data_IF_515002206353
#
_entry.id   IF_515002206353
#
_cell.length_a   1.000
_cell.length_b   1.000
_cell.length_c   1.000
_cell.angle_alpha   90.00
_cell.angle_beta   90.00
_cell.angle_gamma   90.00
#
_symmetry.space_group_name_H-M   'P 1'
#
loop_
_entity.id
_entity.type
_entity.pdbx_description
1 polymer ?
#
# COMPACT_ATOMS: atom_id res chain seq x y z
N UNK A 1 -20.74 23.78 18.80
CA UNK A 1 -19.54 23.67 18.11
C UNK A 1 -18.95 24.68 17.62
N UNK A 2 -17.55 24.69 17.65
CA UNK A 2 -16.90 26.07 16.54
C UNK A 2 -16.91 25.66 15.06
N UNK A 3 -16.99 26.52 14.91
CA UNK A 3 -16.62 26.73 13.08
C UNK A 3 -15.65 25.52 12.59
N UNK A 4 -15.88 24.86 11.77
CA UNK A 4 -14.64 23.84 11.41
C UNK A 4 -13.31 24.89 10.75
N UNK A 5 -12.08 24.45 11.07
CA UNK A 5 -11.13 24.95 10.59
C UNK A 5 -10.18 24.86 9.26
N UNK A 6 -10.86 23.30 8.50
CA UNK A 6 -10.89 23.26 7.14
C UNK A 6 -12.37 23.16 6.66
N UNK A 7 -12.93 23.58 5.48
CA UNK A 7 -14.00 23.66 5.19
C UNK A 7 -13.75 23.36 3.55
N UNK A 8 -14.54 22.18 2.87
CA UNK A 8 -14.16 21.92 1.44
C UNK A 8 -15.13 21.40 1.11
N UNK A 9 -15.71 22.38 -0.46
CA UNK A 9 -16.82 22.53 -0.65
C UNK A 9 -16.69 22.22 -2.77
N UNK A 10 -16.77 21.07 -2.69
CA UNK A 10 -17.46 20.74 -4.28
C UNK A 10 -16.11 20.68 -4.97
N UNK A 11 -14.73 20.78 -4.49
CA UNK A 11 -13.34 20.39 -4.46
C UNK A 11 -13.24 20.05 -5.94
N UNK A 12 -12.73 20.37 -6.96
CA UNK A 12 -12.34 20.13 -8.17
C UNK A 12 -10.63 20.21 -8.67
N UNK A 13 -9.82 19.62 -9.12
CA UNK A 13 -8.57 19.87 -9.60
C UNK A 13 -8.81 19.36 -11.39
N UNK A 14 -8.40 19.81 -12.64
CA UNK A 14 -8.05 19.37 -13.98
C UNK A 14 -6.71 19.56 -13.59
N UNK A 15 -5.98 18.41 -14.81
CA UNK A 15 -4.77 18.88 -14.97
C UNK A 15 -4.66 18.56 -16.54
N UNK A 16 -4.13 19.87 -17.36
CA UNK A 16 -3.92 19.29 -18.64
C UNK A 16 -3.12 17.79 -19.49
N UNK A 17 -3.04 16.76 -19.76
CA UNK A 17 -2.48 15.96 -20.38
C UNK A 17 -1.74 16.61 -21.34
N UNK A 18 -0.47 16.34 -21.51
CA UNK A 18 0.43 16.55 -22.66
C UNK A 18 1.49 17.52 -22.49
N UNK A 19 2.75 17.70 -23.30
CA UNK A 19 4.23 18.27 -22.84
C UNK A 19 3.56 19.75 -22.71
N UNK A 20 3.95 19.83 -21.17
CA UNK A 20 4.38 21.51 -20.90
C UNK A 20 6.31 21.71 -21.62
N UNK A 21 5.49 22.39 -23.37
CA UNK A 21 6.33 22.69 -23.97
C UNK A 21 6.10 23.25 -24.83
N UNK A 22 6.25 25.07 -24.97
CA UNK A 22 6.16 26.09 -25.94
C UNK A 22 4.82 25.64 -26.64
N UNK A 23 3.73 26.53 -26.32
CA UNK A 23 2.91 27.04 -27.39
C UNK A 23 3.60 28.26 -28.18
N UNK A 24 3.41 28.30 -29.44
CA UNK A 24 3.90 29.61 -30.63
C UNK A 24 2.36 30.30 -30.66
N UNK A 25 2.37 31.72 -30.58
CA UNK A 25 1.33 32.58 -30.76
C UNK A 25 0.49 32.03 -32.48
N UNK A 26 1.13 31.36 -32.74
CA UNK A 26 0.67 31.17 -34.28
C UNK A 26 -0.67 30.18 -34.13
N UNK A 27 -0.53 28.70 -33.23
CA UNK A 27 -0.74 27.95 -32.82
C UNK A 27 -2.57 28.16 -32.20
N UNK A 28 -2.59 29.33 -31.47
CA UNK A 28 -3.32 30.27 -31.16
C UNK A 28 -4.17 31.24 -32.43
N UNK A 29 -3.70 31.83 -32.90
CA UNK A 29 -4.13 32.65 -34.04
C UNK A 29 -4.90 31.20 -35.27
N UNK A 30 -4.77 29.98 -35.62
CA UNK A 30 -4.85 29.12 -36.54
C UNK A 30 -6.28 28.34 -35.77
N UNK A 31 -6.70 28.48 -34.51
CA UNK A 31 -7.54 27.70 -33.76
C UNK A 31 -8.58 28.73 -33.83
N UNK A 32 -8.12 30.45 -33.50
CA UNK A 32 -9.52 31.24 -33.55
C UNK A 32 -9.90 31.45 -35.05
N UNK A 33 -8.95 31.40 -35.93
CA UNK A 33 -9.18 31.09 -37.17
C UNK A 33 -10.31 29.98 -37.82
N UNK A 34 -10.15 28.67 -37.03
CA UNK A 34 -10.67 27.79 -37.66
C UNK A 34 -12.33 27.32 -36.93
N UNK A 35 -12.18 28.66 -35.67
CA UNK A 35 -13.39 28.04 -34.82
C UNK A 35 -14.08 29.04 -35.71
N UNK A 36 -14.22 30.38 -36.18
CA UNK A 36 -15.13 31.33 -36.96
C UNK A 36 -15.65 30.75 -38.36
N UNK A 37 -14.97 29.37 -38.70
CA UNK A 37 -15.38 28.64 -39.86
C UNK A 37 -16.52 27.81 -39.72
N UNK A 38 -15.94 27.28 -38.45
CA UNK A 38 -16.63 25.65 -38.22
C UNK A 38 -18.03 26.17 -37.63
N UNK A 39 -18.84 26.85 -37.69
CA UNK A 39 -20.36 27.02 -37.17
C UNK A 39 -21.22 25.96 -37.65
N UNK A 40 -21.43 25.10 -37.74
CA UNK A 40 -22.14 23.73 -37.94
C UNK A 40 -21.80 22.33 -37.97
N UNK A 41 -21.93 22.61 -36.40
CA UNK A 41 -21.74 20.94 -35.54
C UNK A 41 -23.05 20.93 -34.23
N UNK A 42 -23.21 19.72 -34.46
CA UNK A 42 -24.89 19.06 -33.31
C UNK A 42 -24.31 19.39 -31.61
N UNK A 43 -24.78 19.96 -31.23
CA UNK A 43 -24.53 19.53 -29.45
C UNK A 43 -24.72 18.17 -29.43
N UNK A 44 -24.00 16.96 -29.31
CA UNK A 44 -24.17 15.79 -28.53
C UNK A 44 -23.67 16.01 -27.37
N UNK A 45 -24.18 15.06 -26.09
CA UNK A 45 -23.39 14.71 -24.96
C UNK A 45 -22.09 14.58 -24.78
N UNK A 46 -21.54 15.08 -23.80
CA UNK A 46 -19.91 14.52 -22.67
C UNK A 46 -19.07 14.28 -24.11
N UNK A 47 -18.30 14.60 -25.06
CA UNK A 47 -17.44 14.33 -25.28
C UNK A 47 -16.27 15.05 -23.96
N UNK A 48 -15.48 14.14 -23.33
CA UNK A 48 -14.25 14.09 -22.66
C UNK A 48 -13.41 15.29 -23.69
N UNK A 49 -13.27 16.33 -23.30
CA UNK A 49 -12.15 17.35 -23.80
C UNK A 49 -10.61 16.48 -23.57
N UNK A 50 -10.46 15.84 -25.30
CA UNK A 50 -9.34 15.11 -25.32
C UNK A 50 -8.15 16.05 -24.90
N UNK A 51 -7.34 15.98 -23.81
CA UNK A 51 -6.21 16.76 -22.99
C UNK A 51 -6.40 17.41 -21.61
N UNK A 52 -7.29 17.13 -20.91
CA UNK A 52 -7.99 17.69 -19.43
C UNK A 52 -8.11 15.94 -18.83
N UNK A 53 -7.21 15.82 -17.42
CA UNK A 53 -7.95 14.53 -16.63
C UNK A 53 -7.71 15.69 -14.96
N UNK A 54 -8.90 14.66 -14.56
CA UNK A 54 -9.51 15.10 -13.31
C UNK A 54 -8.52 14.21 -12.28
N UNK A 55 -7.91 14.76 -11.65
CA UNK A 55 -7.31 14.65 -10.50
C UNK A 55 -8.17 14.58 -8.78
N UNK A 56 -9.28 15.42 -8.56
CA UNK A 56 -10.10 15.28 -8.08
C UNK A 56 -11.34 15.57 -8.15
N UNK A 57 -12.65 15.59 -8.16
CA UNK A 57 -13.71 15.82 -8.63
C UNK A 57 -14.86 16.08 -7.58
N UNK A 58 -15.41 16.86 -7.02
CA UNK A 58 -16.24 16.96 -6.08
C UNK A 58 -16.31 16.70 -5.18
N UNK A 59 -15.39 17.27 -3.91
CA UNK A 59 -14.41 16.18 -2.96
C UNK A 59 -15.06 17.80 -1.95
N UNK A 60 -15.97 16.90 -0.91
CA UNK A 60 -16.53 18.22 0.14
C UNK A 60 -16.44 17.42 1.38
N UNK A 61 -15.74 18.08 2.52
CA UNK A 61 -15.70 17.65 3.35
C UNK A 61 -15.22 18.35 4.77
N UNK A 62 -15.38 18.67 6.16
CA UNK A 62 -15.09 19.75 7.35
C UNK A 62 -14.02 18.46 8.21
N UNK A 63 -13.26 19.31 8.36
CA UNK A 63 -12.40 19.30 9.51
C UNK A 63 -12.39 19.96 10.73
N UNK A 64 -12.58 19.51 11.78
CA UNK A 64 -12.82 20.48 13.26
C UNK A 64 -11.52 20.73 13.65
N UNK A 65 -11.34 21.91 14.36
CA UNK A 65 -9.91 22.40 15.25
C UNK A 65 -9.68 21.51 16.01
N UNK A 66 -8.54 20.57 16.16
CA UNK A 66 -7.84 19.56 16.96
C UNK A 66 -8.35 18.33 16.87
N UNK A 67 -8.56 18.26 15.63
CA UNK A 67 -9.14 16.95 15.26
C UNK A 67 -7.95 16.55 14.32
N UNK A 68 -7.67 14.95 14.64
CA UNK A 68 -6.49 14.14 13.48
C UNK A 68 -7.50 13.41 12.36
N UNK A 69 -7.30 13.73 11.57
CA UNK A 69 -8.15 13.04 10.12
C UNK A 69 -6.49 12.25 9.14
N UNK A 70 -6.86 11.16 8.82
CA UNK A 70 -6.35 10.17 8.10
C UNK A 70 -7.10 10.65 6.28
N UNK A 71 -5.94 10.52 5.58
CA UNK A 71 -6.59 10.43 4.42
C UNK A 71 -6.06 9.52 3.59
N UNK A 72 -6.92 8.37 2.80
CA UNK A 72 -6.57 7.35 2.31
C UNK A 72 -6.74 6.96 0.78
N UNK A 73 -6.24 6.01 0.27
CA UNK A 73 -6.93 5.69 -1.22
C UNK A 73 -5.46 5.37 -2.11
N UNK A 74 -6.07 4.45 -2.90
CA UNK A 74 -4.91 3.51 -4.32
C UNK A 74 -4.06 5.15 -4.55
N UNK A 75 -2.85 4.39 -5.41
CA UNK A 75 -1.94 5.29 -6.17
C UNK A 75 -2.74 6.51 -7.11
N UNK A 76 -2.52 7.26 -7.66
CA UNK A 76 -3.67 8.34 -8.53
C UNK A 76 -5.29 8.49 -7.98
N UNK A 77 -5.44 8.08 -6.35
CA UNK A 77 -6.68 8.09 -6.19
C UNK A 77 -6.95 10.05 -5.78
N UNK A 78 -5.83 10.70 -5.88
CA UNK A 78 -5.86 12.30 -5.88
C UNK A 78 -5.65 12.81 -4.58
N UNK A 79 -4.92 11.95 -3.70
CA UNK A 79 -4.43 12.61 -2.21
C UNK A 79 -3.46 13.38 -2.31
N UNK A 80 -2.08 13.47 -3.21
CA UNK A 80 -1.28 14.48 -3.24
C UNK A 80 -2.03 16.11 -4.18
N UNK A 81 -2.88 15.47 -4.61
CA UNK A 81 -3.67 16.72 -5.28
C UNK A 81 -4.44 17.49 -4.05
N UNK A 82 -4.92 17.01 -3.79
CA UNK A 82 -5.86 17.31 -2.40
C UNK A 82 -5.00 18.19 -1.38
N UNK A 83 -3.87 17.49 -0.89
CA UNK A 83 -2.82 18.44 -0.22
C UNK A 83 -2.45 19.67 -0.54
N UNK A 84 -1.60 19.35 -1.95
CA UNK A 84 -1.85 20.30 -2.59
C UNK A 84 -2.46 21.82 -2.54
N UNK A 85 -3.52 21.67 -2.45
CA UNK A 85 -4.88 22.25 -2.39
C UNK A 85 -5.27 22.84 -0.89
N UNK A 86 -5.13 21.97 0.08
CA UNK A 86 -5.18 22.39 1.56
C UNK A 86 -3.87 23.01 1.89
N UNK A 87 -2.89 22.78 1.03
CA UNK A 87 -1.50 23.27 1.34
C UNK A 87 -1.25 25.12 0.58
N UNK A 88 -2.65 25.23 -0.27
CA UNK A 88 -2.57 26.29 -1.15
C UNK A 88 -1.28 26.53 -1.88
N UNK A 89 -0.61 25.27 -2.38
CA UNK A 89 0.41 25.44 -3.14
C UNK A 89 -0.56 25.55 -4.55
N UNK A 90 -1.46 25.01 -4.52
CA UNK A 90 -1.87 25.17 -5.91
C UNK A 90 -3.30 25.22 -5.90
N UNK A 91 -4.09 26.09 -7.05
CA UNK A 91 -5.59 26.68 -6.91
C UNK A 91 -6.34 25.39 -7.42
N UNK A 92 -8.06 25.48 -7.01
CA UNK A 92 -9.04 24.17 -6.94
C UNK A 92 -9.57 24.73 -8.48
N UNK A 93 -10.15 23.95 -9.26
CA UNK A 93 -10.14 24.33 -11.20
C UNK A 93 -11.93 24.68 -10.30
N UNK A 94 -12.52 24.05 -9.41
CA UNK A 94 -13.95 23.99 -9.29
C UNK A 94 -13.76 24.09 -7.96
N UNK A 95 -15.13 24.26 -6.87
CA UNK A 95 -15.39 24.50 -5.71
C UNK A 95 -14.46 25.44 -5.19
N UNK A 96 -14.48 25.47 -3.57
CA UNK A 96 -13.61 26.21 -2.87
C UNK A 96 -13.25 25.39 -1.49
N UNK A 97 -11.77 25.55 -0.78
CA UNK A 97 -11.28 25.55 0.26
C UNK A 97 -11.17 26.48 1.19
N UNK A 98 -11.88 26.45 2.58
CA UNK A 98 -11.86 27.68 3.35
C UNK A 98 -10.90 26.67 4.82
N UNK A 99 -9.85 27.77 4.91
CA UNK A 99 -8.73 27.01 5.68
C UNK A 99 -8.12 28.51 6.89
N UNK A 100 -8.42 28.17 7.95
CA UNK A 100 -8.59 29.16 9.21
C UNK A 100 -7.10 28.92 10.23
N UNK A 101 -6.32 29.68 10.04
CA UNK A 101 -4.76 29.50 10.62
C UNK A 101 -3.57 29.20 10.14
N UNK A 102 -2.48 28.77 10.30
CA UNK A 102 -1.45 28.42 9.69
C UNK A 102 -1.34 26.83 9.49
N UNK A 103 -1.13 26.18 7.99
CA UNK A 103 -0.97 25.52 7.78
C UNK A 103 0.89 25.02 7.27
N UNK A 104 1.14 24.19 8.14
CA UNK A 104 2.62 23.25 7.65
C UNK A 104 2.10 22.55 6.98
N UNK A 105 3.21 21.78 6.12
CA UNK A 105 3.04 20.29 5.38
C UNK A 105 4.37 19.96 5.31
N UNK A 106 4.30 18.58 5.38
CA UNK A 106 6.04 18.02 5.67
C UNK A 106 5.86 17.11 4.14
N UNK A 107 5.22 17.74 3.02
CA UNK A 107 5.74 17.37 1.44
C UNK A 107 6.86 18.32 1.33
N UNK A 108 7.60 18.85 1.40
CA UNK A 108 8.68 19.70 1.19
C UNK A 108 9.93 19.59 2.12
N UNK A 109 9.65 18.73 3.33
CA UNK A 109 10.54 18.84 4.41
C UNK A 109 12.28 18.28 3.86
N UNK A 110 13.49 19.89 3.89
CA UNK A 110 14.21 19.78 3.30
C UNK A 110 14.65 20.70 2.32
N UNK A 111 13.62 21.25 1.55
CA UNK A 111 13.10 22.35 0.16
C UNK A 111 13.91 23.85 1.46
N UNK A 112 14.62 24.09 0.64
CA UNK A 112 14.98 25.51 1.43
C UNK A 112 16.45 25.75 2.09
N UNK A 113 17.08 24.54 2.26
CA UNK A 113 18.36 24.57 3.27
C UNK A 113 19.26 25.01 2.07
N UNK A 114 19.87 25.69 2.65
CA UNK A 114 21.89 25.90 1.94
C UNK A 114 22.23 25.49 1.86
N UNK A 115 23.08 24.87 1.23
CA UNK A 115 24.49 24.05 0.85
C UNK A 115 25.59 24.53 1.92
N UNK A 116 25.93 25.97 1.60
CA UNK A 116 27.12 26.35 2.52
C UNK A 116 26.73 27.07 3.66
N UNK A 117 25.69 26.70 4.30
CA UNK A 117 25.11 26.89 5.27
C UNK A 117 25.24 26.37 6.25
N UNK A 118 25.82 25.98 7.98
CA UNK A 118 25.65 24.92 8.87
C UNK A 118 24.35 24.63 8.90
N UNK A 119 23.96 23.57 10.04
CA UNK A 119 22.82 22.78 10.28
C UNK A 119 22.15 23.69 10.90
N UNK A 120 22.89 24.64 11.96
CA UNK A 120 22.31 25.52 13.05
C UNK A 120 21.50 26.71 12.35
N UNK A 121 22.38 27.22 11.07
CA UNK A 121 21.87 28.48 9.82
C UNK A 121 20.67 27.84 9.64
N UNK A 122 21.06 26.60 8.87
CA UNK A 122 19.53 26.02 8.40
C UNK A 122 18.68 25.64 8.84
N UNK A 123 18.82 25.45 10.39
CA UNK A 123 17.36 25.34 11.31
C UNK A 123 16.78 26.66 11.01
N UNK A 124 17.11 28.23 11.38
CA UNK A 124 16.78 28.93 11.65
C UNK A 124 16.22 29.31 10.08
N UNK A 125 17.48 29.33 9.00
CA UNK A 125 16.55 29.45 7.63
C UNK A 125 15.08 28.67 7.26
N UNK A 126 15.13 27.43 7.96
CA UNK A 126 13.87 26.43 7.30
C UNK A 126 13.09 26.96 8.68
N UNK A 127 13.34 27.00 9.95
CA UNK A 127 12.16 27.39 10.56
C UNK A 127 11.19 28.73 10.30
N UNK A 128 11.68 29.75 9.65
CA UNK A 128 11.27 30.88 8.64
C UNK A 128 10.80 30.78 7.79
N UNK A 129 11.33 30.07 7.00
CA UNK A 129 10.37 29.55 5.93
C UNK A 129 8.91 28.64 6.01
N UNK A 130 8.93 28.26 7.00
CA UNK A 130 7.82 27.51 7.43
C UNK A 130 6.79 28.43 8.85
N UNK A 131 7.73 29.51 8.68
CA UNK A 131 6.82 30.36 9.16
C UNK A 131 6.52 30.39 10.59
N UNK A 132 7.84 30.24 11.52
CA UNK A 132 8.24 29.50 13.07
C UNK A 132 9.31 31.35 13.34
N UNK A 133 8.52 31.93 14.52
CA UNK A 133 9.65 33.39 14.83
C UNK A 133 10.63 33.23 15.12
N UNK A 134 11.84 33.75 14.64
CA UNK A 134 13.57 33.25 15.55
C UNK A 134 13.53 33.28 16.92
N UNK A 135 12.25 33.92 17.91
CA UNK A 135 12.42 33.58 19.12
C UNK A 135 12.03 32.14 19.65
N UNK A 136 10.56 31.92 18.66
CA UNK A 136 10.24 30.23 19.35
C UNK A 136 11.50 29.41 18.44
N UNK A 137 12.11 29.65 17.65
CA UNK A 137 13.39 28.55 16.89
C UNK A 137 14.39 28.44 17.95
N UNK A 138 14.92 29.88 18.69
CA UNK A 138 15.27 29.55 19.48
C UNK A 138 15.65 28.82 20.93
N UNK A 139 14.29 29.52 21.41
CA UNK A 139 13.57 27.92 22.62
C UNK A 139 13.65 26.52 22.01
N UNK A 140 13.46 26.17 21.14
CA UNK A 140 13.36 24.69 20.74
C UNK A 140 14.67 24.56 19.86
N UNK A 141 15.69 25.21 19.74
CA UNK A 141 16.92 25.01 19.04
C UNK A 141 17.44 23.95 19.41
N UNK A 142 17.81 23.69 20.96
CA UNK A 142 18.25 21.76 21.68
C UNK A 142 17.38 21.22 21.06
N UNK A 143 15.97 21.01 21.40
CA UNK A 143 15.06 20.01 21.42
C UNK A 143 15.23 19.44 19.72
N UNK A 144 15.27 20.24 19.07
CA UNK A 144 15.17 20.51 17.57
C UNK A 144 16.66 19.29 17.48
N UNK A 145 17.96 19.51 17.70
CA UNK A 145 19.20 19.39 17.64
C UNK A 145 19.23 18.19 18.03
N UNK A 146 18.62 17.21 19.52
CA UNK A 146 18.72 16.22 19.96
C UNK A 146 17.80 15.44 19.41
N UNK A 147 16.55 15.71 18.63
CA UNK A 147 15.59 14.92 17.92
C UNK A 147 16.43 14.56 16.70
N UNK A 148 16.79 15.94 15.95
CA UNK A 148 17.59 15.01 14.64
C UNK A 148 18.66 14.47 14.92
N UNK A 149 19.33 14.23 16.32
CA UNK A 149 20.91 12.86 16.28
C UNK A 149 21.89 14.02 15.71
N UNK A 150 22.26 14.99 14.67
CA UNK A 150 23.18 15.46 14.28
C UNK A 150 24.06 16.52 15.35
N UNK A 151 23.75 16.24 16.38
CA UNK A 151 24.59 17.20 17.39
C UNK A 151 26.21 17.58 17.22
N UNK A 152 26.74 16.27 16.67
CA UNK A 152 28.61 16.66 16.64
C UNK A 152 28.83 17.40 15.35
N UNK A 153 27.64 17.31 14.27
CA UNK A 153 28.03 17.65 12.91
C UNK A 153 26.89 19.40 12.96
N UNK A 154 26.44 19.99 14.03
CA UNK A 154 25.42 20.83 13.69
C UNK A 154 26.21 22.07 13.29
N UNK A 155 27.21 22.76 13.38
CA UNK A 155 28.06 23.30 12.90
C UNK A 155 28.69 23.31 11.54
N UNK A 156 28.40 22.46 11.27
CA UNK A 156 29.20 21.91 9.99
C UNK A 156 28.58 22.16 8.74
N UNK A 157 28.91 22.57 7.42
CA UNK A 157 28.24 23.09 6.60
C UNK A 157 27.07 21.86 5.84
N UNK A 158 25.84 21.88 5.60
CA UNK A 158 24.62 20.34 5.42
C UNK A 158 25.65 20.46 3.86
N UNK A 159 26.31 20.32 3.18
CA UNK A 159 26.76 20.08 1.73
C UNK A 159 27.78 19.15 2.49
N UNK A 160 28.39 18.67 3.51
CA UNK A 160 29.22 17.57 4.23
C UNK A 160 27.94 16.59 4.34
N UNK A 161 26.75 16.95 5.03
CA UNK A 161 25.80 16.02 5.80
C UNK A 161 25.76 14.82 4.98
N UNK A 162 25.54 13.25 5.31
CA UNK A 162 24.61 12.53 4.40
C UNK A 162 23.14 12.92 3.65
N UNK A 163 22.80 12.13 3.31
CA UNK A 163 21.41 11.85 2.49
C UNK A 163 20.55 12.03 4.33
N UNK A 164 20.64 11.01 4.84
CA UNK A 164 20.42 10.38 6.00
C UNK A 164 20.28 12.12 7.14
N UNK A 165 21.19 12.57 7.51
CA UNK A 165 21.57 13.52 8.41
C UNK A 165 20.51 15.01 7.97
N UNK A 166 20.54 15.03 6.72
CA UNK A 166 19.70 16.22 6.05
C UNK A 166 18.34 16.35 6.38
N UNK A 167 17.96 14.83 6.20
CA UNK A 167 16.90 14.59 6.16
C UNK A 167 15.90 14.69 7.54
N UNK A 168 16.79 14.20 8.60
CA UNK A 168 16.49 14.25 10.06
C UNK A 168 16.42 15.29 10.38
N UNK A 169 17.57 16.27 10.30
CA UNK A 169 17.64 17.76 10.51
C UNK A 169 16.73 18.35 10.20
N UNK A 170 16.20 18.56 8.82
CA UNK A 170 14.78 19.03 8.34
C UNK A 170 13.27 18.32 8.65
N UNK A 171 13.56 17.29 9.19
CA UNK A 171 12.13 16.55 9.68
C UNK A 171 11.80 17.02 11.19
N UNK A 172 12.88 17.22 12.33
CA UNK A 172 13.41 17.62 13.32
C UNK A 172 12.97 18.96 13.75
N UNK A 173 12.86 20.16 12.47
CA UNK A 173 12.81 21.68 12.43
C UNK A 173 11.14 21.50 12.00
N UNK A 174 10.66 20.38 11.25
CA UNK A 174 9.37 20.51 10.98
C UNK A 174 8.06 19.67 12.10
N UNK A 175 8.75 18.70 12.62
CA UNK A 175 8.45 18.14 14.10
C UNK A 175 7.85 19.13 15.15
N UNK A 176 9.05 20.07 15.26
CA UNK A 176 9.48 21.20 16.33
C UNK A 176 8.14 22.77 15.66
N UNK A 177 7.45 22.54 14.72
CA UNK A 177 6.72 23.98 14.56
C UNK A 177 5.41 23.49 15.44
N UNK A 178 4.92 25.05 15.67
CA UNK A 178 3.68 24.53 16.49
C UNK A 178 2.37 25.56 14.85
N UNK A 179 2.26 24.66 13.75
CA UNK A 179 1.14 25.40 13.01
C UNK A 179 -0.11 24.79 13.56
N UNK A 180 -1.51 25.55 13.28
CA UNK A 180 -2.69 25.32 13.32
C UNK A 180 -3.05 24.18 12.93
N UNK A 181 -2.70 23.92 11.44
CA UNK A 181 -2.96 22.61 10.86
C UNK A 181 -1.61 21.66 10.31
N UNK A 182 -1.57 20.93 10.76
CA UNK A 182 0.18 19.78 10.49
C UNK A 182 -0.73 19.22 8.99
N UNK A 183 -0.30 18.84 8.26
CA UNK A 183 -0.21 17.99 7.23
C UNK A 183 0.81 17.15 6.97
N UNK A 184 1.26 16.23 7.37
CA UNK A 184 1.92 14.86 7.44
C UNK A 184 1.20 13.75 6.13
N UNK A 185 2.46 13.98 4.89
CA UNK A 185 2.45 12.95 4.12
C UNK A 185 3.46 11.99 4.40
N UNK A 186 3.45 10.46 3.94
CA UNK A 186 4.00 9.27 3.80
C UNK A 186 5.54 9.72 3.78
N UNK A 187 6.23 10.75 3.82
CA UNK A 187 7.80 11.46 3.78
C UNK A 187 7.66 10.88 5.81
N UNK A 188 6.89 10.48 6.09
CA UNK A 188 7.54 10.50 7.97
C UNK A 188 8.56 9.04 7.81
N UNK A 189 8.18 8.13 6.55
CA UNK A 189 8.74 6.84 6.46
C UNK A 189 10.22 7.27 6.15
N UNK A 190 11.28 8.40 6.19
CA UNK A 190 12.48 8.57 5.79
C UNK A 190 13.24 8.79 7.35
N UNK A 191 14.30 8.04 7.42
CA UNK A 191 15.31 7.76 8.47
C UNK A 191 15.35 6.49 8.96
N UNK A 192 16.08 5.93 9.75
CA UNK A 192 15.97 4.32 10.34
C UNK A 192 15.13 4.42 11.03
N UNK A 193 14.55 3.09 11.61
CA UNK A 193 13.75 2.77 12.48
C UNK A 193 13.74 3.28 13.66
N UNK A 194 14.51 3.99 14.76
CA UNK A 194 14.55 4.54 15.48
C UNK A 194 14.17 5.73 15.13
N UNK A 195 14.90 6.34 14.29
CA UNK A 195 13.69 7.80 13.96
C UNK A 195 12.07 7.96 13.39
N UNK A 196 12.46 7.02 12.62
CA UNK A 196 10.52 6.64 12.72
C UNK A 196 9.88 6.39 13.66
N UNK A 197 10.52 5.66 14.05
CA UNK A 197 9.44 5.38 15.97
C UNK A 197 9.25 7.00 16.41
N UNK A 198 10.55 7.74 16.54
CA UNK A 198 10.54 8.82 17.57
C UNK A 198 9.79 10.01 16.49
N UNK A 199 9.69 10.28 15.27
CA UNK A 199 8.79 10.43 14.56
C UNK A 199 7.32 10.38 14.41
N UNK A 200 6.75 9.40 14.65
CA UNK A 200 5.27 8.80 15.09
C UNK A 200 5.05 9.03 16.50
N UNK A 201 5.69 9.11 17.58
CA UNK A 201 5.96 9.62 18.55
C UNK A 201 5.56 10.91 18.81
N UNK A 202 6.31 12.05 17.67
CA UNK A 202 6.18 13.17 18.43
C UNK A 202 5.19 13.96 17.37
N UNK A 203 4.79 13.13 16.17
CA UNK A 203 3.31 13.31 15.30
C UNK A 203 2.23 12.83 16.62
N UNK A 204 2.18 12.04 16.95
CA UNK A 204 1.21 11.89 18.20
C UNK A 204 0.90 13.05 19.52
N UNK A 205 2.15 13.50 20.11
CA UNK A 205 2.01 14.04 20.92
C UNK A 205 1.69 16.05 20.50
N UNK A 206 1.97 15.64 19.20
CA UNK A 206 1.16 17.08 18.28
C UNK A 206 -0.23 17.06 18.70
N UNK A 207 -0.64 15.84 18.03
CA UNK A 207 -1.98 15.54 17.90
C UNK A 207 -3.01 15.66 19.51
N UNK A 208 -2.20 15.53 20.34
CA UNK A 208 -2.63 15.39 21.78
C UNK A 208 -2.28 16.84 22.27
N UNK A 209 -1.91 17.66 21.56
CA UNK A 209 -1.56 19.29 21.81
C UNK A 209 -2.59 19.96 21.67
N UNK A 210 -4.03 19.82 20.95
CA UNK A 210 -5.18 19.86 20.41
C UNK A 210 -4.82 20.53 19.09
N UNK A 211 -3.54 20.46 18.48
CA UNK A 211 -3.60 20.73 16.74
C UNK A 211 -4.46 19.84 16.01
N UNK A 212 -4.54 20.30 14.89
CA UNK A 212 -5.29 19.73 13.54
C UNK A 212 -3.98 19.34 12.75
N UNK A 213 -4.27 17.64 12.88
CA UNK A 213 -3.30 17.09 12.02
C UNK A 213 -3.90 16.27 10.99
N UNK A 214 -3.51 16.49 9.62
CA UNK A 214 -3.89 15.65 8.46
C UNK A 214 -2.95 14.50 7.97
N UNK A 215 -3.24 13.51 8.40
CA UNK A 215 -2.26 12.07 8.20
C UNK A 215 -2.59 11.36 6.78
N UNK A 216 -1.78 11.50 5.71
CA UNK A 216 -1.07 11.31 4.46
C UNK A 216 -0.60 9.80 4.78
N UNK A 217 -1.54 8.47 4.03
CA UNK A 217 -0.48 7.66 4.49
C UNK A 217 -1.11 6.45 3.36
N UNK A 218 -0.39 5.28 2.71
CA UNK A 218 -0.77 3.77 2.49
C UNK A 218 -0.82 2.97 3.42
N UNK A 219 0.29 3.05 5.14
CA UNK A 219 0.15 2.19 5.97
C UNK A 219 -1.52 2.73 6.57
N UNK A 220 -1.86 1.72 6.40
CA UNK A 220 -3.48 1.20 7.25
C UNK A 220 -3.09 1.50 8.42
N UNK A 221 -2.21 0.45 8.99
CA UNK A 221 -1.79 0.31 10.96
C UNK A 221 -1.74 1.33 11.17
N UNK A 222 -0.61 2.29 10.70
CA UNK A 222 -0.49 3.84 11.11
C UNK A 222 -1.78 5.02 11.66
N UNK A 223 -2.43 4.95 9.99
CA UNK A 223 -3.77 5.37 10.36
C UNK A 223 -4.59 5.49 10.90
N UNK A 224 -5.01 3.60 11.73
CA UNK A 224 -5.85 3.42 12.50
C UNK A 224 -5.00 3.43 13.81
N UNK A 225 -4.47 3.69 13.73
CA UNK A 225 -3.68 3.90 15.86
C UNK A 225 -3.17 5.01 15.49
N UNK A 226 -3.36 5.81 14.20
CA UNK A 226 -2.86 7.52 15.20
C UNK A 226 -4.70 8.09 14.73
N UNK A 227 -5.36 7.93 13.93
CA UNK A 227 -6.29 8.70 13.49
C UNK A 227 -8.36 7.95 14.00
N UNK A 228 -8.81 8.66 14.08
CA UNK A 228 -9.78 8.79 14.81
C UNK A 228 -11.01 8.50 14.10
N UNK A 229 -10.90 9.62 12.65
CA UNK A 229 -11.40 9.63 11.58
C UNK A 229 -10.44 9.64 10.52
N UNK A 230 -10.91 8.70 9.45
CA UNK A 230 -10.60 8.60 8.17
C UNK A 230 -11.78 8.55 7.07
N UNK A 231 -11.12 9.78 5.96
CA UNK A 231 -11.10 10.23 4.57
C UNK A 231 -10.96 9.38 3.57
N UNK A 232 -11.61 8.73 3.11
CA UNK A 232 -10.95 7.64 1.32
C UNK A 232 -11.54 8.46 0.17
N UNK A 233 -10.39 8.51 -0.31
CA UNK A 233 -10.43 8.83 -1.62
C UNK A 233 -10.06 7.94 -2.59
N UNK A 234 -11.06 7.89 -3.91
CA UNK A 234 -11.26 6.62 -5.42
C UNK A 234 -11.02 7.25 -6.65
N UNK A 235 -10.04 7.38 -7.17
CA UNK A 235 -10.58 7.94 -7.98
C UNK A 235 -10.32 9.13 -8.48
N UNK A 236 -10.33 10.24 -7.38
CA UNK A 236 -10.46 11.47 -7.07
C UNK A 236 -11.74 11.93 -6.70
N UNK A 237 -12.44 11.14 -6.29
CA UNK A 237 -13.60 11.54 -5.19
C UNK A 237 -13.87 10.73 -4.14
N UNK A 238 -14.45 11.27 -2.83
CA UNK A 238 -14.89 10.94 -1.84
C UNK A 238 -15.57 9.81 -1.93
N UNK A 239 -15.20 8.49 -1.33
CA UNK A 239 -15.49 7.31 -0.42
C UNK A 239 -16.16 7.35 0.16
N UNK A 240 -15.47 7.01 1.29
CA UNK A 240 -16.33 7.78 2.93
C UNK A 240 -15.38 8.48 3.82
N UNK A 241 -15.90 8.54 4.20
CA UNK A 241 -15.99 9.78 5.64
C UNK A 241 -16.55 9.22 7.43
N UNK A 242 -15.75 8.58 8.21
CA UNK A 242 -16.09 8.52 9.17
C UNK A 242 -14.90 7.89 10.12
N UNK A 243 -15.18 6.74 11.12
CA UNK A 243 -14.53 6.28 11.80
C UNK A 243 -13.66 5.25 11.33
N UNK A 244 -12.23 5.69 11.70
CA UNK A 244 -11.15 4.58 11.11
C UNK A 244 -11.69 3.31 10.63
N UNK A 245 -11.56 2.55 11.86
CA UNK A 245 -11.90 0.80 11.47
C UNK A 245 -13.18 1.08 10.59
N UNK A 246 -14.20 2.02 10.33
CA UNK A 246 -15.01 1.48 9.11
C UNK A 246 -15.21 1.85 7.74
N UNK A 247 -14.43 3.31 8.08
CA UNK A 247 -13.87 3.60 6.35
C UNK A 247 -12.40 2.70 5.89
N UNK A 248 -12.04 2.52 6.74
CA UNK A 248 -10.53 1.17 6.33
C UNK A 248 -11.60 0.05 5.96
N UNK A 249 -12.83 -0.60 6.46
CA UNK A 249 -13.26 -1.74 5.87
C UNK A 249 -13.90 -1.37 4.72
N UNK A 250 -14.57 -0.40 4.53
CA UNK A 250 -15.24 0.26 3.35
C UNK A 250 -13.83 0.34 1.91
N UNK A 251 -13.06 0.94 2.36
CA UNK A 251 -11.80 0.80 1.68
C UNK A 251 -11.31 -0.03 1.10
N UNK A 252 -11.56 -1.23 1.88
CA UNK A 252 -10.22 -2.63 1.69
C UNK A 252 -11.56 -3.44 0.98
N UNK A 253 -12.76 -3.39 1.28
CA UNK A 253 -14.20 -3.92 0.69
C UNK A 253 -14.08 -3.24 -1.05
N UNK A 254 -14.02 -1.98 -1.18
CA UNK A 254 -14.16 -1.45 -2.21
C UNK A 254 -12.66 -1.90 -3.01
N UNK A 255 -11.73 -2.26 -2.73
CA UNK A 255 -10.56 -2.93 -3.80
C UNK A 255 -11.20 -4.28 -4.02
N UNK A 256 -11.98 -5.12 -3.25
CA UNK A 256 -12.18 -6.61 -3.21
C UNK A 256 -13.35 -6.06 -4.62
N UNK A 257 -14.74 -5.31 -4.25
CA UNK A 257 -15.55 -5.18 -5.32
C UNK A 257 -14.96 -4.42 -6.63
N UNK A 258 -13.86 -3.97 -6.21
CA UNK A 258 -13.19 -3.61 -7.68
C UNK A 258 -12.56 -4.50 -8.55
N UNK A 259 -12.17 -5.88 -7.83
CA UNK A 259 -11.53 -6.56 -8.05
C UNK A 259 -12.75 -7.95 -8.06
N UNK A 260 -13.74 -7.74 -8.07
CA UNK A 260 -14.97 -8.92 -8.13
C UNK A 260 -15.43 -8.32 -9.65
N UNK A 261 -15.11 -6.90 -10.10
CA UNK A 261 -15.69 -6.86 -11.33
C UNK A 261 -14.54 -6.79 -12.31
N UNK A 262 -13.13 -6.61 -11.83
CA UNK A 262 -12.06 -7.39 -13.15
C UNK A 262 -12.07 -8.73 -12.56
N UNK A 263 -12.65 -9.60 -11.73
CA UNK A 263 -12.80 -10.64 -12.08
C UNK A 263 -13.99 -10.61 -12.81
N UNK A 264 -14.20 -10.63 -13.83
CA UNK A 264 -14.49 -11.09 -15.47
C UNK A 264 -13.52 -12.43 -14.75
N UNK A 265 -13.79 -13.35 -14.06
CA UNK A 265 -13.61 -15.25 -14.40
C UNK A 265 -13.24 -14.35 -16.42
N UNK A 266 -12.21 -14.88 -16.61
CA UNK A 266 -11.99 -14.73 -18.49
C UNK A 266 -12.60 -16.10 -18.35
N UNK A 267 -13.92 -15.79 -19.05
CA UNK A 267 -15.04 -17.11 -19.02
C UNK A 267 -14.08 -16.94 -20.53
N UNK A 268 -12.58 -17.65 -20.60
CA UNK A 268 -12.26 -18.11 -21.64
C UNK A 268 -12.71 -19.74 -21.47
N UNK A 269 -13.68 -20.35 -22.22
CA UNK A 269 -14.18 -21.46 -22.50
C UNK A 269 -13.49 -22.34 -21.64
N UNK A 270 -13.74 -22.97 -20.41
CA UNK A 270 -13.66 -24.54 -19.60
C UNK A 270 -12.80 -24.85 -21.82
N UNK A 271 -11.60 -25.41 -21.75
CA UNK A 271 -11.19 -26.26 -22.92
C UNK A 271 -11.29 -27.37 -22.33
N UNK A 272 -12.31 -28.20 -22.53
CA UNK A 272 -12.90 -29.00 -21.98
C UNK A 272 -11.63 -30.46 -22.69
N UNK A 273 -10.32 -30.65 -22.26
CA UNK A 273 -9.24 -31.20 -22.76
C UNK A 273 -8.11 -30.70 -21.76
N UNK A 274 -7.64 -30.45 -20.63
CA UNK A 274 -6.77 -30.25 -20.18
C UNK A 274 -6.85 -30.39 -18.40
N UNK A 275 -5.62 -30.41 -18.13
CA UNK A 275 -5.68 -30.65 -16.53
C UNK A 275 -5.70 -29.17 -15.89
N UNK A 276 -6.53 -28.63 -15.11
CA UNK A 276 -7.03 -27.27 -14.64
C UNK A 276 -7.49 -27.26 -13.01
N UNK A 277 -7.19 -26.44 -12.48
CA UNK A 277 -7.84 -25.99 -11.25
C UNK A 277 -8.90 -25.84 -10.88
N UNK A 278 -9.59 -26.59 -10.14
CA UNK A 278 -11.09 -26.52 -10.08
C UNK A 278 -11.62 -25.70 -8.74
N UNK A 279 -10.60 -26.05 -7.56
CA UNK A 279 -10.94 -25.57 -6.28
C UNK A 279 -9.59 -25.46 -5.70
N UNK A 280 -10.26 -24.97 -4.15
CA UNK A 280 -8.98 -24.20 -3.94
C UNK A 280 -9.29 -23.67 -2.77
N UNK A 281 -8.27 -23.55 -1.34
CA UNK A 281 -8.48 -23.39 0.20
C UNK A 281 -7.61 -23.29 0.67
N UNK A 282 -7.77 -22.52 1.89
CA UNK A 282 -6.52 -22.26 2.94
C UNK A 282 -6.50 -22.26 4.41
N UNK A 283 -6.26 -23.10 5.20
CA UNK A 283 -7.09 -24.01 6.53
C UNK A 283 -5.39 -23.06 7.43
N UNK A 284 -5.82 -22.95 8.43
CA UNK A 284 -4.74 -22.69 9.74
C UNK A 284 -5.76 -23.34 10.87
N UNK A 285 -6.49 -24.18 11.26
CA UNK A 285 -7.60 -24.71 12.28
C UNK A 285 -9.03 -23.79 12.22
N UNK A 286 -9.58 -24.36 13.17
CA UNK A 286 -11.48 -24.13 13.10
C UNK A 286 -11.82 -22.48 13.43
N UNK A 287 -10.84 -21.63 14.52
CA UNK A 287 -11.05 -20.57 14.33
C UNK A 287 -10.13 -19.47 13.58
N UNK A 288 -10.09 -19.93 12.14
CA UNK A 288 -9.73 -19.24 11.30
C UNK A 288 -10.70 -18.44 10.64
N UNK A 289 -10.63 -17.09 10.43
CA UNK A 289 -11.60 -15.98 9.47
C UNK A 289 -10.82 -16.22 8.50
N UNK A 290 -12.20 -16.22 7.57
CA UNK A 290 -11.70 -16.61 5.97
C UNK A 290 -11.06 -15.00 5.64
N UNK A 291 -9.66 -15.50 4.82
CA UNK A 291 -9.24 -14.17 4.50
C UNK A 291 -7.96 -14.06 5.73
N UNK A 292 -8.09 -14.30 6.56
CA UNK A 292 -7.48 -13.83 7.45
C UNK A 292 -5.78 -15.10 8.32
N UNK A 293 -5.13 -15.22 7.99
CA UNK A 293 -4.24 -15.82 8.13
C UNK A 293 -2.82 -15.04 8.94
N UNK A 294 -2.47 -16.48 10.43
CA UNK A 294 -1.41 -15.63 11.05
C UNK A 294 -0.41 -16.07 10.89
N UNK A 295 0.60 -15.05 10.93
CA UNK A 295 2.45 -15.55 10.86
C UNK A 295 2.61 -16.32 11.85
N UNK A 296 3.61 -17.45 11.75
CA UNK A 296 4.06 -18.81 12.62
C UNK A 296 3.01 -20.04 12.99
N UNK A 297 1.92 -19.54 12.26
CA UNK A 297 1.26 -21.06 12.26
C UNK A 297 0.99 -21.82 11.20
N UNK A 298 1.01 -23.06 11.79
CA UNK A 298 0.82 -24.11 10.71
C UNK A 298 -0.10 -23.68 9.63
N UNK A 299 0.23 -23.68 8.22
CA UNK A 299 -1.27 -23.57 6.98
C UNK A 299 -1.31 -24.87 6.37
N UNK A 300 -2.34 -24.93 5.67
CA UNK A 300 -2.40 -26.08 4.56
C UNK A 300 -3.39 -25.46 3.59
N UNK A 301 -2.66 -25.41 2.30
CA UNK A 301 -3.33 -25.20 1.23
C UNK A 301 -3.56 -26.30 -0.02
N UNK A 302 -4.98 -26.51 0.14
CA UNK A 302 -5.75 -28.01 -0.49
C UNK A 302 -6.09 -27.01 -2.03
N UNK A 303 -5.72 -27.42 -3.00
CA UNK A 303 -5.62 -27.39 -4.30
C UNK A 303 -7.00 -28.94 -4.90
N UNK A 304 -8.18 -28.85 -5.69
CA UNK A 304 -8.40 -29.65 -6.40
C UNK A 304 -8.14 -29.39 -7.72
N UNK A 305 -7.88 -30.82 -8.49
CA UNK A 305 -7.41 -30.69 -9.89
C UNK A 305 -8.28 -31.63 -10.41
N UNK A 306 -8.46 -31.24 -11.17
CA UNK A 306 -9.45 -32.32 -12.67
C UNK A 306 -8.92 -32.71 -13.84
N UNK A 307 -8.98 -33.93 -14.47
CA UNK A 307 -8.13 -34.52 -15.31
C UNK A 307 -6.65 -34.12 -16.02
N UNK A 308 -6.07 -34.96 -15.36
CA UNK A 308 -4.79 -35.20 -15.04
C UNK A 308 -4.57 -36.46 -15.65
N UNK A 309 -4.10 -36.80 -17.12
CA UNK A 309 -3.81 -38.15 -17.62
C UNK A 309 -2.56 -38.19 -18.01
N UNK A 310 -1.39 -37.32 -17.34
CA UNK A 310 0.25 -37.54 -17.43
C UNK A 310 0.81 -37.33 -16.35
N UNK A 311 2.00 -36.95 -15.92
CA UNK A 311 3.08 -36.33 -15.15
C UNK A 311 2.45 -34.99 -15.27
N UNK A 312 2.28 -34.09 -13.90
CA UNK A 312 1.92 -33.13 -13.65
C UNK A 312 2.55 -32.69 -12.32
N UNK A 313 3.48 -31.52 -12.60
CA UNK A 313 4.19 -30.39 -11.79
C UNK A 313 3.45 -28.99 -11.47
N UNK A 314 2.74 -28.86 -10.15
CA UNK A 314 2.30 -28.02 -9.57
C UNK A 314 3.26 -26.73 -8.67
N UNK A 315 3.09 -26.14 -8.75
CA UNK A 315 4.09 -24.43 -8.25
C UNK A 315 3.01 -23.28 -7.84
N UNK A 316 3.06 -23.12 -6.25
CA UNK A 316 2.69 -22.48 -5.58
C UNK A 316 2.96 -21.30 -5.60
N UNK A 317 2.77 -19.89 -5.86
CA UNK A 317 4.00 -18.62 -5.79
C UNK A 317 3.23 -17.99 -4.98
N UNK A 318 4.02 -17.45 -3.73
CA UNK A 318 3.31 -16.89 -3.09
C UNK A 318 4.20 -14.57 -3.16
N UNK A 319 3.75 -13.73 -3.82
CA UNK A 319 3.99 -12.48 -3.78
C UNK A 319 3.50 -11.79 -3.00
N UNK A 320 3.98 -10.54 -2.75
CA UNK A 320 3.55 -9.40 -2.20
C UNK A 320 3.12 -8.44 -3.36
N UNK A 321 2.18 -7.95 -2.56
CA UNK A 321 1.26 -6.55 -3.44
C UNK A 321 1.81 -5.50 -4.18
N UNK A 322 3.27 -5.46 -4.35
CA UNK A 322 4.26 -4.94 -5.06
C UNK A 322 4.42 -5.88 -6.31
N UNK A 323 4.26 -7.37 -6.03
CA UNK A 323 4.53 -8.00 -7.10
C UNK A 323 6.20 -9.00 -6.83
N UNK A 324 6.91 -8.78 -5.61
CA UNK A 324 8.10 -9.89 -4.95
C UNK A 324 7.83 -11.17 -4.92
N UNK A 325 8.72 -11.71 -5.50
CA UNK A 325 8.35 -13.58 -5.19
C UNK A 325 9.08 -13.96 -3.98
N UNK A 326 8.21 -13.92 -2.87
CA UNK A 326 8.65 -14.02 -1.19
C UNK A 326 8.92 -15.53 -1.42
N UNK A 327 8.15 -16.48 -1.76
CA UNK A 327 8.68 -17.89 -1.67
C UNK A 327 7.78 -18.68 -2.82
N UNK A 328 8.66 -20.08 -3.23
CA UNK A 328 7.51 -20.52 -4.09
C UNK A 328 7.94 -22.11 -3.07
N UNK A 329 6.57 -23.08 -3.67
CA UNK A 329 6.23 -24.31 -3.13
C UNK A 329 6.09 -25.20 -4.48
N UNK A 330 6.58 -26.03 -4.45
CA UNK A 330 6.47 -26.76 -5.69
C UNK A 330 6.48 -28.43 -5.37
N UNK A 331 5.62 -29.17 -6.26
CA UNK A 331 5.33 -30.65 -6.16
C UNK A 331 6.42 -31.46 -6.42
N UNK A 332 7.45 -31.03 -7.28
CA UNK A 332 8.54 -31.62 -7.91
C UNK A 332 9.54 -31.90 -6.71
N UNK A 333 10.07 -33.22 -6.73
CA UNK A 333 11.17 -33.65 -5.66
C UNK A 333 10.19 -33.82 -3.73
N UNK A 334 9.00 -33.63 -4.13
CA UNK A 334 7.94 -33.78 -2.62
C UNK A 334 7.24 -35.00 -2.87
N UNK A 335 6.69 -35.11 -4.24
CA UNK A 335 5.65 -36.51 -4.66
C UNK A 335 5.70 -37.33 -4.98
N UNK A 336 6.30 -38.47 -5.07
CA UNK A 336 6.66 -39.41 -5.29
C UNK A 336 5.77 -39.82 -5.92
N UNK A 337 5.80 -40.18 -7.55
CA UNK A 337 4.37 -40.91 -8.49
C UNK A 337 3.70 -40.35 -9.61
N UNK A 338 3.33 -41.00 -10.35
CA UNK A 338 2.51 -40.16 -11.54
C UNK A 338 0.81 -40.48 -10.74
N UNK A 339 0.05 -38.75 -10.66
CA UNK A 339 -1.28 -39.25 -10.64
C UNK A 339 -1.98 -38.94 -11.52
N UNK A 340 -2.68 -39.81 -11.91
CA UNK A 340 -3.56 -39.49 -12.81
C UNK A 340 -5.32 -39.65 -12.55
N UNK A 341 -6.14 -38.81 -13.07
CA UNK A 341 -7.66 -38.95 -12.83
C UNK A 341 -7.70 -37.27 -12.03
N UNK A 342 -9.10 -37.00 -11.32
CA UNK A 342 -9.10 -36.11 -10.56
C UNK A 342 -8.35 -36.25 -9.20
N UNK A 343 -7.69 -35.11 -8.52
CA UNK A 343 -6.69 -34.96 -7.29
C UNK A 343 -7.03 -33.58 -6.62
N UNK A 344 -7.07 -34.08 -4.93
CA UNK A 344 -6.60 -33.02 -4.00
C UNK A 344 -5.11 -32.78 -3.79
N UNK A 345 -4.60 -31.98 -3.91
CA UNK A 345 -3.28 -31.51 -3.60
C UNK A 345 -3.35 -30.70 -2.49
N UNK A 346 -2.34 -31.27 -0.78
CA UNK A 346 -2.30 -30.29 -0.17
C UNK A 346 -0.91 -29.80 0.03
N UNK A 347 -0.40 -28.79 0.26
CA UNK A 347 0.66 -28.55 0.44
C UNK A 347 0.47 -28.04 2.26
N UNK A 348 1.16 -28.63 3.21
CA UNK A 348 1.69 -28.08 4.41
C UNK A 348 3.17 -27.65 4.85
N UNK A 349 2.65 -26.49 5.22
CA UNK A 349 3.69 -25.68 6.24
C UNK A 349 3.64 -25.33 7.43
N UNK A 350 4.72 -26.01 8.44
CA UNK A 350 4.20 -26.16 9.96
C UNK A 350 4.44 -24.63 10.29
N UNK A 351 5.19 -23.67 10.12
CA UNK A 351 4.40 -22.43 10.64
C UNK A 351 4.99 -21.58 9.61
N UNK A 352 4.30 -20.42 9.01
CA UNK A 352 3.97 -19.52 7.73
C UNK A 352 4.40 -18.38 8.25
N UNK A 353 5.85 -18.44 7.83
CA UNK A 353 6.98 -17.41 8.19
C UNK A 353 6.88 -16.00 7.48
N UNK A 354 5.35 -15.36 7.14
CA UNK A 354 5.34 -14.44 6.77
C UNK A 354 5.25 -13.07 7.56
N UNK A 355 6.02 -12.01 7.30
CA UNK A 355 5.60 -10.75 7.63
C UNK A 355 3.68 -10.44 7.87
N UNK A 356 3.39 -10.03 8.81
CA UNK A 356 1.74 -9.19 8.77
C UNK A 356 2.01 -8.60 7.19
N UNK A 357 1.25 -8.77 6.77
CA UNK A 357 0.69 -8.10 5.58
C UNK A 357 -0.22 -8.90 4.42
N UNK A 358 -0.59 -8.15 3.23
CA UNK A 358 -1.30 -8.50 2.09
C UNK A 358 -0.63 -9.24 0.93
N UNK A 359 -0.75 -10.34 0.86
CA UNK A 359 0.19 -11.41 -0.37
C UNK A 359 -0.93 -11.69 -1.45
N UNK A 360 -0.26 -12.17 -2.08
CA UNK A 360 -1.16 -12.53 -3.43
C UNK A 360 -0.41 -14.46 -3.64
N UNK A 361 -1.41 -15.59 -3.96
CA UNK A 361 -0.94 -16.57 -4.59
C UNK A 361 -1.00 -16.61 -5.38
N UNK A 362 -0.48 -17.21 -6.62
CA UNK A 362 -0.42 -17.52 -7.95
C UNK A 362 -0.25 -18.99 -7.54
N UNK A 363 -0.60 -19.84 -8.89
CA UNK A 363 -0.55 -21.31 -9.33
C UNK A 363 -0.51 -21.86 -10.36
N UNK A 364 0.64 -22.55 -10.61
CA UNK A 364 0.72 -23.04 -12.09
C UNK A 364 0.37 -24.73 -12.26
N UNK A 365 0.54 -25.04 -13.56
CA UNK A 365 0.21 -26.58 -13.57
C UNK A 365 1.19 -26.53 -14.82
N UNK A 366 1.78 -27.35 -14.58
CA UNK A 366 2.88 -27.37 -15.79
C UNK A 366 2.96 -29.40 -16.21
N UNK A 367 2.41 -29.65 -17.89
CA UNK A 367 2.73 -31.20 -17.90
C UNK A 367 3.74 -31.11 -19.05
N UNK A 368 4.73 -32.09 -18.66
CA UNK A 368 6.09 -32.63 -19.50
C UNK A 368 6.80 -31.01 -19.47
N UNK A 369 7.17 -30.11 -18.31
CA UNK A 369 7.31 -28.99 -18.38
C UNK A 369 6.73 -27.72 -19.26
N UNK A 370 5.35 -28.16 -19.97
CA UNK A 370 4.91 -26.96 -20.82
C UNK A 370 3.89 -26.62 -19.21
N UNK A 371 3.92 -25.26 -19.27
CA UNK A 371 2.77 -24.68 -18.82
C UNK A 371 1.05 -24.83 -19.33
N UNK A 372 0.57 -25.49 -18.41
CA UNK A 372 -1.16 -26.18 -19.08
C UNK A 372 -1.80 -25.55 -18.59
N UNK A 373 -1.76 -24.60 -17.27
CA UNK A 373 -2.43 -24.16 -16.84
C UNK A 373 -2.56 -23.11 -15.53
N UNK A 374 -2.13 -21.72 -15.62
CA UNK A 374 -1.83 -20.81 -14.73
C UNK A 374 -2.74 -19.85 -14.31
N UNK A 375 -2.85 -19.79 -13.33
CA UNK A 375 -3.88 -18.49 -12.01
C UNK A 375 -2.74 -18.00 -11.54
N UNK A 376 -2.38 -16.86 -12.33
CA UNK A 376 -1.66 -15.49 -11.88
C UNK A 376 -2.44 -15.17 -10.47
N UNK A 377 -3.60 -14.95 -10.34
CA UNK A 377 -4.31 -14.56 -8.78
C UNK A 377 -5.22 -15.58 -8.50
N UNK A 378 -4.96 -16.75 -7.38
CA UNK A 378 -5.72 -17.27 -7.28
C UNK A 378 -6.67 -16.56 -5.85
N UNK A 379 -6.03 -16.33 -5.14
CA UNK A 379 -6.51 -14.84 -3.76
C UNK A 379 -5.20 -14.09 -3.85
N UNK A 380 -6.15 -13.38 -2.81
CA UNK A 380 -5.62 -12.30 -1.93
C UNK A 380 -5.23 -12.71 -0.21
N UNK A 381 -4.73 -12.78 0.80
CA UNK A 381 -5.11 -13.13 2.13
C UNK A 381 -3.66 -12.57 2.68
N UNK A 382 -4.35 -11.85 3.83
CA UNK A 382 -3.76 -11.22 5.03
C UNK A 382 -2.74 -12.35 5.96
N UNK A 383 -1.79 -11.09 6.74
CA UNK A 383 -0.97 -11.88 7.20
C UNK A 383 -1.06 -11.17 8.43
N UNK A 384 -1.35 -11.75 9.58
CA UNK A 384 -1.44 -11.06 10.91
C UNK A 384 -0.34 -11.49 11.58
N UNK A 385 -0.53 -10.94 13.10
CA UNK A 385 0.98 -11.31 14.02
C UNK A 385 0.38 -12.37 14.98
N UNK A 386 2.00 -13.21 15.10
CA UNK A 386 1.98 -14.36 15.93
C UNK A 386 3.39 -14.35 16.59
N UNK A 387 3.42 -15.56 16.94
CA UNK A 387 4.90 -15.88 17.61
C UNK A 387 5.59 -16.87 16.28
N UNK A 388 7.48 -16.59 16.38
CA UNK A 388 8.13 -16.85 15.24
C UNK A 388 9.38 -17.69 15.92
N UNK A 389 9.54 -18.86 15.38
CA UNK A 389 10.53 -19.60 16.40
C UNK A 389 11.68 -20.56 15.19
N UNK A 390 12.73 -21.22 15.43
CA UNK A 390 13.99 -21.36 14.89
C UNK A 390 13.96 -22.75 14.19
N UNK A 391 14.47 -22.93 12.85
CA UNK A 391 14.31 -24.00 11.65
C UNK A 391 15.52 -22.64 11.01
N UNK A 392 16.42 -24.02 10.22
CA UNK A 392 17.68 -23.42 9.57
C UNK A 392 17.54 -24.33 8.50
N UNK A 393 17.89 -23.19 6.97
CA UNK A 393 17.67 -23.54 5.99
C UNK A 393 19.08 -23.87 4.88
N UNK A 394 18.26 -24.40 3.88
CA UNK A 394 19.05 -24.37 2.58
C UNK A 394 18.78 -23.90 1.41
N UNK A 395 19.17 -23.06 0.44
CA UNK A 395 18.77 -22.27 -0.31
C UNK A 395 19.56 -22.72 -2.10
N UNK A 396 18.25 -22.85 -2.65
CA UNK A 396 18.43 -23.23 -4.01
C UNK A 396 18.29 -21.34 -5.31
N UNK A 397 18.44 -21.28 -5.80
CA UNK A 397 18.59 -20.01 -6.34
C UNK A 397 17.01 -19.66 -7.19
N UNK A 398 15.88 -20.89 -7.11
CA UNK A 398 14.92 -20.43 -7.63
C UNK A 398 13.50 -20.59 -6.78
N UNK A 399 13.93 -20.29 -5.31
CA UNK A 399 12.89 -20.61 -4.44
C UNK A 399 12.07 -19.01 -3.81
N UNK A 400 12.44 -17.89 -4.67
CA UNK A 400 11.68 -16.50 -4.24
C UNK A 400 12.82 -15.86 -2.78
N UNK A 401 12.31 -14.96 -2.31
CA UNK A 401 13.01 -14.16 -1.03
C UNK A 401 13.44 -15.08 -0.13
N UNK A 402 13.12 -16.09 -0.19
CA UNK A 402 13.39 -17.28 1.13
C UNK A 402 12.20 -18.66 0.76
N UNK A 403 12.90 -19.85 1.75
CA UNK A 403 12.61 -21.09 1.08
C UNK A 403 11.57 -21.37 2.32
N UNK A 404 10.24 -21.32 2.39
CA UNK A 404 9.75 -21.70 3.65
C UNK A 404 9.33 -23.47 3.16
N UNK A 405 9.65 -24.23 4.64
CA UNK A 405 9.42 -25.85 4.53
C UNK A 405 8.25 -25.90 4.51
N UNK A 406 8.26 -27.05 3.64
CA UNK A 406 6.59 -27.88 3.06
C UNK A 406 6.67 -28.98 3.01
N UNK A 407 5.64 -29.65 2.93
CA UNK A 407 5.35 -31.22 2.39
C UNK A 407 4.09 -30.93 1.55
N UNK A 408 4.29 -31.96 0.31
CA UNK A 408 2.90 -32.46 -0.47
C UNK A 408 2.40 -34.00 0.18
N UNK A 409 0.78 -33.65 -0.44
CA UNK A 409 0.72 -34.86 0.15
C UNK A 409 -0.64 -34.83 -1.49
N UNK A 410 -1.22 -35.95 -2.57
CA UNK A 410 -1.98 -36.24 -3.52
C UNK A 410 -3.15 -37.50 -2.83
N UNK A 411 -4.28 -36.86 -2.91
CA UNK A 411 -5.12 -37.73 -2.33
C UNK A 411 -6.68 -37.75 -3.90
N UNK A 412 -7.44 -39.04 -3.72
CA UNK A 412 -8.30 -38.59 -5.22
C UNK A 412 -9.10 -37.82 -4.65
N UNK A 413 -10.14 -36.83 -5.70
CA UNK A 413 -11.02 -35.72 -5.45
C UNK A 413 -12.01 -36.44 -5.32
N UNK A 414 -12.82 -35.63 -4.08
CA UNK A 414 -14.34 -36.40 -3.83
C UNK A 414 -15.35 -36.25 -4.99
N UNK A 415 -16.56 -37.01 -4.98
CA UNK A 415 -17.31 -37.06 -6.30
C UNK A 415 -17.94 -36.05 -6.71
N UNK A 416 -18.06 -34.82 -5.56
CA UNK A 416 -19.26 -34.01 -5.75
C UNK A 416 -18.17 -32.48 -6.49
N UNK A 417 -16.73 -32.92 -6.40
CA UNK A 417 -15.92 -31.61 -6.91
C UNK A 417 -15.58 -30.31 -5.98
N UNK A 418 -16.21 -30.73 -4.33
CA UNK A 418 -15.73 -29.52 -3.60
C UNK A 418 -14.81 -30.68 -2.58
N UNK A 419 -13.58 -29.80 -2.19
CA UNK A 419 -12.48 -30.19 -1.41
C UNK A 419 -13.69 -30.36 -0.34
N UNK A 420 -13.13 -31.70 0.56
CA UNK A 420 -13.28 -32.37 1.95
C UNK A 420 -12.89 -31.38 2.37
N UNK A 421 -13.76 -31.15 3.66
CA UNK A 421 -13.54 -29.94 4.67
C UNK A 421 -12.03 -30.76 5.12
N UNK A 422 -11.00 -29.97 5.73
CA UNK A 422 -9.89 -30.46 6.21
C UNK A 422 -10.34 -30.93 7.16
N UNK A 423 -9.78 -32.58 7.80
CA UNK A 423 -10.19 -33.30 8.81
C UNK A 423 -9.04 -32.15 10.13
N UNK A 424 -9.86 -31.77 11.44
CA UNK A 424 -8.83 -31.46 12.18
C UNK A 424 -7.55 -32.38 11.98
N UNK A 425 -5.98 -31.24 12.54
CA UNK A 425 -4.90 -31.94 12.73
C UNK A 425 -4.71 -33.10 13.38
N UNK A 426 -5.59 -33.32 14.24
CA UNK A 426 -5.71 -34.95 14.56
C UNK A 426 -5.33 -35.77 14.03
N UNK A 427 -5.74 -36.13 13.08
CA UNK A 427 -6.41 -37.61 12.34
C UNK A 427 -4.88 -38.25 11.12
N UNK A 428 -3.89 -36.91 11.21
CA UNK A 428 -2.71 -37.64 10.38
C UNK A 428 -1.08 -37.84 11.65
N UNK A 429 -1.08 -39.34 11.67
CA UNK A 429 -0.80 -40.47 11.91
C UNK A 429 1.41 -39.85 11.62
N UNK A 430 2.04 -39.47 12.74
CA UNK A 430 3.63 -38.88 12.16
C UNK A 430 3.90 -39.97 11.58
N UNK A 431 4.94 -39.16 10.09
CA UNK A 431 5.32 -40.22 9.13
C UNK A 431 6.82 -40.40 10.11
N UNK A 432 7.23 -42.02 9.62
CA UNK A 432 8.55 -42.17 10.74
C UNK A 432 9.63 -41.44 10.26
N UNK A 433 10.45 -41.19 11.19
CA UNK A 433 11.81 -40.80 11.58
C UNK A 433 12.83 -41.27 10.53
N UNK A 434 12.58 -40.90 8.82
CA UNK A 434 14.01 -41.54 8.43
C UNK A 434 15.18 -41.27 9.26
N UNK A 435 15.85 -42.52 9.42
CA UNK A 435 16.98 -42.35 9.72
C UNK A 435 18.03 -42.25 8.96
N UNK A 436 18.65 -41.28 9.38
CA UNK A 436 20.39 -40.97 8.39
C UNK A 436 21.12 -41.87 8.68
N UNK A 437 21.11 -42.90 7.97
CA UNK A 437 22.13 -43.60 8.45
C UNK A 437 23.25 -42.91 7.35
N UNK A 438 24.63 -43.02 7.33
CA UNK A 438 25.36 -41.67 7.03
C UNK A 438 25.89 -42.30 5.30
N UNK A 439 25.96 -41.31 4.85
CA UNK A 439 27.76 -40.67 4.00
C UNK A 439 28.00 -39.63 3.59
#
# INVERSE_FOLDING_TARGET
MGKPIIEAHGLGKQYRLGVLGARTLREDAERLVRSLFDRKAPRGPSAERKGFAWALRDVSFNVASGETVGFIGGNGAGKSTLLKLLARITEPSAGSAKIRGKVAALLEVGSGFHNELTGRENIFLNAAILGMSRAATHGKLDEIIDFSGVEKYIDTPVKRYSSGMRVRLAFAVAAFLEPDILIADEVLAVGDANFQKKSLGKMSDVARQGRTVLFVSHDLAAVQNLCRRVIVLKKGSLLADGAAAASIRTYLGSLESARAFQVETGARQAVADRPHLVDFSVNQGPDTVEDLLLSGRQAVLSFGLRRIESDVHCCVEIYTETGVLVTRFATRGYIEGNFTGDVTLRCRTESLLLNPGRYRLAFQIYQRDVLVDYHERLTTFEVGHGSIGAHRLWSHETNGLFFLPHDWTAEPLESDGVLAQAAPAAAWAAAPEARLEGQ
#
